data_IF_631820625616
#
_entry.id   IF_631820625616
#
_cell.length_a   1.000
_cell.length_b   1.000
_cell.length_c   1.000
_cell.angle_alpha   90.00
_cell.angle_beta   90.00
_cell.angle_gamma   90.00
#
_symmetry.space_group_name_H-M   'P 1'
#
loop_
_entity.id
_entity.type
_entity.pdbx_description
1 polymer ?
#
# COMPACT_ATOMS: atom_id res chain seq x y z
N UNK A 1 -3.21 -24.44 9.90
CA UNK A 1 -1.91 -24.00 8.60
C UNK A 1 -2.46 -23.95 7.30
N UNK A 2 -3.41 -25.28 6.53
CA UNK A 2 -3.52 -25.10 5.01
C UNK A 2 -4.78 -23.96 5.17
N UNK A 3 -5.26 -24.34 5.95
CA UNK A 3 -6.65 -22.72 5.47
C UNK A 3 -6.23 -21.69 5.95
N UNK A 4 -5.37 -21.39 6.72
CA UNK A 4 -4.91 -20.16 7.39
C UNK A 4 -3.68 -19.82 5.72
N UNK A 5 -3.58 -20.50 5.47
CA UNK A 5 -2.18 -19.80 3.83
C UNK A 5 -3.21 -19.62 3.24
N UNK A 6 -4.12 -20.25 2.79
CA UNK A 6 -4.94 -20.32 1.47
C UNK A 6 -5.43 -18.84 1.83
N UNK A 7 -5.95 -18.96 3.29
CA UNK A 7 -6.44 -17.17 3.30
C UNK A 7 -5.59 -16.19 3.17
N UNK A 8 -4.46 -16.36 3.56
CA UNK A 8 -3.57 -15.02 3.68
C UNK A 8 -3.11 -14.87 1.82
N UNK A 9 -3.10 -16.28 1.62
CA UNK A 9 -2.71 -15.93 0.15
C UNK A 9 -3.86 -15.35 -0.75
N UNK A 10 -5.02 -15.90 -0.60
CA UNK A 10 -5.84 -15.11 -1.23
C UNK A 10 -6.29 -13.27 -0.82
N UNK A 11 -5.70 -12.75 0.46
CA UNK A 11 -5.58 -12.08 0.79
C UNK A 11 -4.91 -11.31 0.17
N UNK A 12 -3.45 -11.56 0.45
CA UNK A 12 -2.67 -11.09 -0.48
C UNK A 12 -2.89 -10.80 -1.95
N UNK A 13 -3.37 -11.37 -3.05
CA UNK A 13 -3.75 -11.15 -4.14
C UNK A 13 -4.58 -10.48 -4.52
N UNK A 14 -5.63 -10.42 -3.81
CA UNK A 14 -6.45 -8.63 -3.46
C UNK A 14 -6.32 -7.60 -3.06
N UNK A 15 -4.85 -7.66 -2.34
CA UNK A 15 -4.15 -6.29 -1.84
C UNK A 15 -3.48 -6.14 -3.26
N UNK A 16 -3.28 -6.94 -3.70
CA UNK A 16 -1.93 -6.18 -4.89
C UNK A 16 -2.98 -6.09 -5.86
N UNK A 17 -4.01 -6.47 -6.94
CA UNK A 17 -5.02 -6.37 -7.47
C UNK A 17 -5.60 -5.05 -7.22
N UNK A 18 -6.29 -4.95 -5.94
CA UNK A 18 -7.03 -3.46 -5.74
C UNK A 18 -5.72 -2.40 -5.55
N UNK A 19 -4.47 -2.32 -5.43
CA UNK A 19 -3.44 -1.68 -5.55
C UNK A 19 -2.82 -1.24 -6.63
N UNK A 20 -3.17 -2.31 -7.57
CA UNK A 20 -2.92 -2.18 -9.20
C UNK A 20 -3.75 -1.18 -9.97
N UNK A 21 -4.47 -1.13 -9.18
CA UNK A 21 -5.88 -0.46 -9.59
C UNK A 21 -5.83 0.60 -9.58
N UNK A 22 -5.94 1.11 -8.18
CA UNK A 22 -5.32 2.60 -7.78
C UNK A 22 -4.46 2.84 -8.66
N UNK A 23 -3.17 2.28 -8.15
CA UNK A 23 -1.89 2.96 -9.36
C UNK A 23 -2.21 3.43 -10.58
N UNK A 24 -3.00 1.81 -11.14
CA UNK A 24 -2.98 2.60 -12.56
C UNK A 24 -4.36 4.15 -12.49
N UNK A 25 -4.90 4.20 -11.46
CA UNK A 25 -5.96 5.33 -12.01
C UNK A 25 -4.83 6.96 -11.88
N UNK A 26 -3.94 6.42 -10.81
CA UNK A 26 -2.61 7.51 -10.34
C UNK A 26 -1.81 7.70 -11.66
N UNK A 27 -1.82 6.62 -12.66
CA UNK A 27 -0.78 6.87 -13.59
C UNK A 27 -1.79 7.56 -14.67
N UNK A 28 -2.99 7.03 -15.24
CA UNK A 28 -3.83 7.77 -16.11
C UNK A 28 -4.47 8.94 -15.99
N UNK A 29 -3.48 9.95 -14.61
CA UNK A 29 -4.84 10.67 -14.04
C UNK A 29 -6.05 10.88 -13.93
N UNK A 30 -7.10 9.70 -13.64
CA UNK A 30 -8.13 9.53 -13.21
C UNK A 30 -8.49 10.19 -12.11
N UNK A 31 -7.49 9.70 -11.01
CA UNK A 31 -7.29 10.69 -9.62
C UNK A 31 -6.59 11.74 -9.91
N UNK A 32 -7.14 13.32 -9.90
CA UNK A 32 -6.41 14.57 -9.81
C UNK A 32 -5.84 14.66 -8.48
N UNK A 33 -4.64 15.25 -8.39
CA UNK A 33 -3.86 15.87 -7.61
C UNK A 33 -4.57 15.99 -6.20
N UNK A 34 -5.38 16.86 -6.40
CA UNK A 34 -5.83 17.30 -5.37
C UNK A 34 -6.72 17.21 -4.87
N UNK A 35 -7.39 15.53 -5.36
CA UNK A 35 -8.28 14.16 -4.77
C UNK A 35 -7.53 13.45 -3.62
N UNK A 36 -6.32 13.39 -4.14
CA UNK A 36 -5.29 12.10 -3.86
C UNK A 36 -4.68 12.68 -2.65
N UNK A 37 -5.55 12.56 -1.44
CA UNK A 37 -5.29 12.51 0.30
C UNK A 37 -4.92 11.12 0.41
N UNK A 38 -3.74 10.54 1.77
CA UNK A 38 -4.01 9.47 2.04
C UNK A 38 -5.53 8.66 2.46
N UNK A 39 -6.34 9.62 3.18
CA UNK A 39 -7.81 9.32 3.44
C UNK A 39 -8.68 8.70 2.20
N UNK A 40 -8.46 9.46 0.94
CA UNK A 40 -9.03 8.98 0.05
C UNK A 40 -8.49 7.73 -0.68
N UNK A 41 -7.11 7.41 -0.56
CA UNK A 41 -6.31 5.84 -1.44
C UNK A 41 -6.68 4.94 -0.27
N UNK A 42 -6.90 5.44 1.22
CA UNK A 42 -7.36 4.39 2.37
C UNK A 42 -8.71 3.98 1.69
N UNK A 43 -9.48 5.11 1.49
CA UNK A 43 -11.29 4.54 1.12
C UNK A 43 -11.04 4.23 -0.14
N UNK A 44 -10.67 4.02 -1.46
CA UNK A 44 -10.26 3.08 -2.17
C UNK A 44 -10.07 1.77 -2.15
N UNK A 45 -9.26 1.87 -1.40
CA UNK A 45 -8.49 0.37 -1.38
C UNK A 45 -9.30 -0.41 -0.40
N UNK A 46 -10.06 0.58 0.84
CA UNK A 46 -11.04 -0.21 1.50
C UNK A 46 -12.19 -0.56 0.85
N UNK A 47 -12.61 -0.14 0.26
CA UNK A 47 -14.13 -0.06 -0.43
C UNK A 47 -13.51 -1.98 -1.40
N UNK A 48 -12.97 -2.03 -1.60
CA UNK A 48 -12.31 -3.36 -2.45
C UNK A 48 -11.85 -4.46 -1.12
N UNK A 49 -11.43 -3.95 -0.12
CA UNK A 49 -10.80 -5.14 0.73
C UNK A 49 -11.92 -5.59 1.74
N UNK A 50 -12.78 -5.05 1.97
CA UNK A 50 -13.98 -5.03 2.88
C UNK A 50 -14.65 -6.64 2.99
N UNK A 51 -14.29 -7.44 1.83
CA UNK A 51 -14.82 -8.57 1.62
C UNK A 51 -13.77 -9.64 2.23
N UNK A 52 -12.74 -9.36 2.68
CA UNK A 52 -11.97 -10.16 3.67
C UNK A 52 -11.11 -9.34 4.53
N UNK A 53 -11.68 -8.13 4.93
CA UNK A 53 -10.87 -7.54 6.18
C UNK A 53 -11.77 -7.10 7.14
N UNK A 54 -11.77 -6.84 7.87
CA UNK A 54 -12.83 -5.77 8.68
C UNK A 54 -13.13 -4.55 8.23
N UNK A 55 -14.11 -4.15 8.41
CA UNK A 55 -14.79 -2.61 7.73
C UNK A 55 -14.55 -1.50 8.56
N UNK A 56 -13.75 -0.73 7.64
CA UNK A 56 -12.90 0.63 7.57
C UNK A 56 -11.57 -0.14 7.79
N UNK A 57 -10.90 -1.14 7.04
CA UNK A 57 -9.75 -1.04 7.28
C UNK A 57 -8.53 -1.38 8.15
N UNK A 58 -8.73 -1.36 9.76
CA UNK A 58 -8.15 -1.04 10.41
C UNK A 58 -6.83 -1.58 10.55
N UNK A 59 -5.73 -0.30 10.92
CA UNK A 59 -4.34 -0.91 10.09
C UNK A 59 -3.89 -0.70 8.90
N UNK A 60 -4.77 -0.82 7.98
CA UNK A 60 -4.31 -0.32 6.55
C UNK A 60 -3.49 1.04 6.70
N UNK A 61 -1.87 0.67 6.03
CA UNK A 61 -0.71 1.60 5.81
C UNK A 61 -0.65 2.03 4.05
N UNK A 62 -0.29 3.43 4.08
CA UNK A 62 -0.37 3.97 2.57
C UNK A 62 0.83 4.49 2.54
N UNK A 63 1.85 4.36 1.58
CA UNK A 63 2.95 5.46 0.85
C UNK A 63 2.51 5.36 -0.37
N UNK A 64 2.25 6.77 -0.21
CA UNK A 64 2.71 7.08 -1.87
C UNK A 64 3.51 8.20 -2.29
N UNK A 65 4.54 8.19 -3.45
CA UNK A 65 5.76 8.67 -3.54
C UNK A 65 5.99 9.21 -4.39
N UNK A 66 6.51 10.39 -5.09
CA UNK A 66 6.94 10.70 -6.39
C UNK A 66 8.84 10.10 -6.05
N UNK A 67 9.53 9.85 -7.20
CA UNK A 67 10.77 9.75 -7.48
C UNK A 67 11.40 10.25 -8.50
N UNK A 68 12.58 10.88 -8.43
CA UNK A 68 13.63 11.51 -9.48
C UNK A 68 13.61 10.43 -10.11
N UNK A 69 13.80 8.97 -10.16
CA UNK A 69 14.78 8.16 -11.11
C UNK A 69 14.01 6.71 -10.71
N UNK A 70 13.86 6.11 -11.63
CA UNK A 70 13.87 4.77 -11.32
C UNK A 70 15.04 3.83 -10.63
N UNK A 71 15.81 4.32 -10.15
CA UNK A 71 17.19 4.00 -9.58
C UNK A 71 16.90 4.48 -8.11
N UNK A 72 16.16 5.27 -7.95
CA UNK A 72 15.99 5.75 -6.37
C UNK A 72 14.78 5.14 -6.09
N UNK A 73 13.86 4.85 -7.13
CA UNK A 73 12.78 3.95 -6.70
C UNK A 73 12.93 2.43 -6.69
N UNK A 74 14.48 2.10 -6.84
CA UNK A 74 14.61 0.69 -6.56
C UNK A 74 15.65 0.38 -4.97
N UNK A 75 15.96 1.79 -4.52
CA UNK A 75 16.75 1.50 -3.56
C UNK A 75 15.31 1.95 -2.09
N UNK A 76 13.98 1.98 -2.52
CA UNK A 76 12.44 1.85 -1.71
C UNK A 76 12.64 0.39 -1.12
N UNK A 77 12.69 0.32 -0.02
CA UNK A 77 12.10 -0.93 1.16
C UNK A 77 11.65 -0.89 2.30
N UNK A 78 11.13 -1.73 2.97
CA UNK A 78 10.79 -2.04 4.39
C UNK A 78 11.41 -2.99 4.99
N UNK A 79 11.32 -2.61 6.19
CA UNK A 79 11.69 -3.60 7.42
C UNK A 79 10.67 -3.86 8.55
N UNK A 80 10.31 -4.90 8.99
CA UNK A 80 9.20 -4.87 10.34
C UNK A 80 10.32 -4.46 11.26
N UNK A 81 10.16 -3.99 12.44
CA UNK A 81 10.54 -3.65 13.64
C UNK A 81 9.84 -4.31 14.69
N UNK A 82 9.69 -5.30 15.42
CA UNK A 82 8.70 -6.13 16.11
C UNK A 82 7.48 -5.38 15.57
N UNK A 83 6.30 -5.38 15.93
CA UNK A 83 5.12 -5.07 15.43
C UNK A 83 4.70 -3.41 14.35
N UNK A 84 6.00 -2.99 14.29
CA UNK A 84 5.98 -1.50 13.32
C UNK A 84 6.70 -1.96 11.96
N UNK A 85 5.92 -1.59 11.08
CA UNK A 85 6.16 -1.61 9.89
C UNK A 85 7.21 -0.33 9.72
N UNK A 86 8.57 -0.19 9.19
CA UNK A 86 9.62 0.62 8.71
C UNK A 86 9.97 0.50 7.63
N UNK A 87 9.59 1.95 6.64
CA UNK A 87 9.83 2.31 5.58
C UNK A 87 11.48 2.52 5.68
N UNK A 88 12.20 2.12 4.59
CA UNK A 88 13.74 2.55 4.27
C UNK A 88 14.04 2.60 2.84
N UNK A 89 14.84 3.98 2.68
CA UNK A 89 15.38 4.31 1.64
C UNK A 89 16.84 4.00 1.50
N UNK A 90 17.70 3.49 0.70
CA UNK A 90 19.25 3.51 0.81
C UNK A 90 19.54 3.07 1.92
N UNK A 91 18.41 2.35 2.72
CA UNK A 91 19.38 1.80 4.28
C UNK A 91 18.28 2.98 5.45
N UNK A 92 18.50 4.31 5.03
CA UNK A 92 17.46 4.87 6.34
C UNK A 92 16.26 5.04 6.43
N UNK A 93 15.79 5.30 7.69
CA UNK A 93 14.54 4.87 7.91
C UNK A 93 13.54 6.45 7.10
N UNK A 94 12.40 5.81 6.88
CA UNK A 94 11.17 6.78 6.49
C UNK A 94 9.95 7.06 7.12
N UNK A 95 9.15 7.67 7.29
CA UNK A 95 8.02 8.18 7.32
C UNK A 95 7.05 7.95 6.52
N UNK A 96 5.70 7.11 6.75
CA UNK A 96 4.88 7.00 5.52
C UNK A 96 4.57 8.48 5.30
N UNK A 97 4.38 8.44 3.95
CA UNK A 97 3.63 10.26 3.11
C UNK A 97 2.82 9.75 2.30
N UNK A 98 2.25 10.52 1.56
CA UNK A 98 1.29 10.29 0.57
C UNK A 98 1.06 11.97 -0.04
N UNK A 99 1.98 11.95 -1.16
CA UNK A 99 2.69 12.91 -1.63
C UNK A 99 3.02 12.20 -3.20
N UNK A 100 1.54 12.51 -3.90
CA UNK A 100 1.52 12.30 -5.07
C UNK A 100 2.21 13.52 -6.07
N UNK A 101 2.99 13.15 -7.21
CA UNK A 101 3.98 13.80 -8.50
C UNK A 101 2.90 14.15 -9.59
N UNK A 102 3.86 15.08 -9.81
CA UNK A 102 3.05 15.73 -11.04
C UNK A 102 2.83 14.60 -12.15
N UNK A 103 2.36 14.84 -13.39
CA UNK A 103 2.01 14.36 -14.70
C UNK A 103 3.49 13.60 -15.00
N UNK A 104 3.20 12.87 -15.67
CA UNK A 104 5.03 11.98 -15.87
C UNK A 104 5.46 11.80 -15.14
N UNK A 105 5.43 11.86 -13.55
CA UNK A 105 6.56 11.48 -12.68
C UNK A 105 6.41 10.36 -12.32
N UNK A 106 7.42 9.88 -11.84
CA UNK A 106 7.71 8.53 -11.43
C UNK A 106 7.47 8.13 -9.77
N UNK A 107 6.15 7.59 -9.42
CA UNK A 107 5.20 7.42 -8.39
C UNK A 107 5.25 6.01 -7.94
N UNK A 108 5.50 5.81 -6.51
CA UNK A 108 5.28 4.35 -6.18
C UNK A 108 4.51 4.85 -5.11
N UNK A 109 3.12 3.58 -5.06
CA UNK A 109 2.63 3.09 -4.03
C UNK A 109 2.85 2.07 -3.48
N UNK A 110 2.76 2.21 -2.35
CA UNK A 110 3.02 1.24 -1.48
C UNK A 110 2.24 0.94 -0.38
N UNK A 111 1.33 -0.35 -0.31
CA UNK A 111 0.28 -0.41 0.38
C UNK A 111 0.67 -1.74 1.68
N UNK A 112 0.35 -1.18 2.93
CA UNK A 112 0.63 -2.38 3.64
C UNK A 112 -0.69 -2.89 4.64
N UNK A 113 -1.26 -3.58 4.90
CA UNK A 113 -1.67 -4.25 6.06
C UNK A 113 -1.12 -5.29 6.75
N UNK A 114 -1.71 -5.14 8.14
CA UNK A 114 -1.72 -5.99 8.91
C UNK A 114 -2.47 -7.21 9.20
N UNK A 115 -1.91 -8.62 9.13
CA UNK A 115 -2.96 -9.84 8.34
C UNK A 115 -3.13 -10.30 9.74
N UNK A 116 -4.23 -10.06 10.37
CA UNK A 116 -4.00 -11.29 12.03
C UNK A 116 -4.18 -12.55 11.94
N UNK A 117 -3.88 -13.36 13.04
CA UNK A 117 -3.43 -14.64 12.54
C UNK A 117 -5.11 -15.23 13.14
N UNK A 118 -6.07 -15.53 12.02
CA UNK A 118 -7.45 -16.20 12.37
C UNK A 118 -7.39 -17.72 12.86
N UNK A 119 -6.62 -18.08 12.38
CA UNK A 119 -6.38 -19.57 13.05
C UNK A 119 -4.86 -19.67 14.52
N UNK A 120 -5.25 -19.74 15.60
CA UNK A 120 -4.19 -20.19 16.35
C UNK A 120 -4.57 -21.51 16.41
N UNK A 121 -4.10 -23.24 15.82
CA UNK A 121 -4.43 -24.00 15.86
C UNK A 121 -2.99 -25.39 15.87
#
# INVERSE_FOLDING_TARGET
AILESCISFAGQEVMANVTDDVARQLRTGQLQRSNVTEASIKRLICSKLEIMVAKDCPGLLVDLREYPSFADAATAGYRINGNQIVLTQSGSDKTFTTSPGLAESINMLRVFYKWPVMTDL
#
